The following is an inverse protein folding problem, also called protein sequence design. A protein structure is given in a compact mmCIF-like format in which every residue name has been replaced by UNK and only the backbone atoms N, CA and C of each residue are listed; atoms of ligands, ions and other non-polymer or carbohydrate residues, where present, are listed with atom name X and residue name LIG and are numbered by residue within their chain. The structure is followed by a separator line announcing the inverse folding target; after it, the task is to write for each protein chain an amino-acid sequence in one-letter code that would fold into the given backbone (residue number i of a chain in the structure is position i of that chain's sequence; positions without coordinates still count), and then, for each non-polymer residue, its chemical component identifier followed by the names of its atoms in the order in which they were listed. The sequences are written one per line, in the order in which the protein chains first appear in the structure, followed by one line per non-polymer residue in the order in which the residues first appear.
data_IF_748512442253
#
_entry.id   IF_748512442253
#
_cell.length_a   1.000
_cell.length_b   1.000
_cell.length_c   1.000
_cell.angle_alpha   90.00
_cell.angle_beta   90.00
_cell.angle_gamma   90.00
#
_symmetry.space_group_name_H-M   'P 1'
#
loop_
_entity.id
_entity.type
_entity.pdbx_description
1 polymer ?
#
# COMPACT_ATOMS: atom_id res chain seq x y z
N UNK A 1 -20.95 2.92 -8.61
CA UNK A 1 -21.16 3.58 -7.07
C UNK A 1 -21.06 2.05 -6.35
N UNK A 2 -20.53 2.10 -5.20
CA UNK A 2 -20.25 0.57 -4.03
C UNK A 2 -21.41 1.05 -3.18
N UNK A 3 -22.48 0.25 -2.77
CA UNK A 3 -23.39 0.45 -1.87
C UNK A 3 -22.98 1.22 -0.57
N UNK A 4 -23.02 2.11 0.09
CA UNK A 4 -23.21 2.50 1.18
C UNK A 4 -23.42 0.86 2.57
N UNK A 5 -22.06 1.05 2.86
CA UNK A 5 -22.48 -0.37 4.50
C UNK A 5 -21.32 -1.30 3.69
N UNK A 6 -20.80 -1.34 2.76
CA UNK A 6 -19.91 -2.50 2.26
C UNK A 6 -18.35 -1.51 2.28
N UNK A 7 -17.21 -1.93 3.49
CA UNK A 7 -16.08 -1.35 3.38
C UNK A 7 -15.31 -2.52 2.23
N UNK A 8 -15.19 -1.40 0.73
CA UNK A 8 -13.99 -1.95 0.44
C UNK A 8 -12.54 -1.18 0.53
N UNK A 9 -12.23 -1.46 2.06
CA UNK A 9 -11.08 -0.06 2.48
C UNK A 9 -10.39 -0.27 1.46
N UNK A 10 -10.40 0.62 0.58
CA UNK A 10 -9.23 0.86 -0.47
C UNK A 10 -7.78 2.18 0.21
N UNK A 11 -6.75 1.18 0.89
CA UNK A 11 -5.84 2.26 1.54
C UNK A 11 -5.06 2.69 0.19
N UNK A 12 -4.76 4.14 0.37
CA UNK A 12 -3.58 4.56 -0.42
C UNK A 12 -2.08 4.91 -0.03
N UNK A 13 -1.11 4.47 -0.99
CA UNK A 13 0.43 5.55 -0.35
C UNK A 13 -0.17 6.79 -0.57
N UNK A 14 0.53 7.38 0.20
CA UNK A 14 0.16 9.30 0.16
C UNK A 14 1.50 10.11 -0.05
N UNK A 15 2.31 9.64 0.99
CA UNK A 15 3.45 10.19 0.05
C UNK A 15 5.06 9.41 0.93
N UNK A 16 6.00 9.44 0.87
CA UNK A 16 7.47 9.01 0.83
C UNK A 16 7.88 10.19 1.13
N UNK A 17 9.20 9.48 3.15
CA UNK A 17 9.78 10.57 2.95
C UNK A 17 10.96 9.81 3.01
N UNK A 18 12.37 10.74 2.35
CA UNK A 18 13.71 10.45 2.44
C UNK A 18 13.77 9.28 1.15
N UNK A 19 14.39 8.37 0.85
CA UNK A 19 14.05 7.24 -0.12
C UNK A 19 13.99 5.74 0.27
N UNK A 20 13.22 5.41 1.15
CA UNK A 20 12.38 4.34 1.65
C UNK A 20 12.50 3.28 0.38
N UNK A 21 12.99 1.91 0.47
CA UNK A 21 12.87 1.04 -0.98
C UNK A 21 11.96 -0.01 0.38
N UNK A 22 10.69 -0.37 -0.64
CA UNK A 22 9.33 -0.69 -0.07
C UNK A 22 9.06 -1.69 -1.39
N UNK A 23 8.28 -2.63 -0.36
CA UNK A 23 7.21 -3.92 -1.89
C UNK A 23 5.78 -4.08 -0.76
N UNK A 24 4.97 -3.59 -1.86
CA UNK A 24 3.51 -4.58 -1.30
C UNK A 24 3.11 -5.91 -2.17
N UNK A 25 2.72 -6.46 -1.13
CA UNK A 25 2.17 -8.00 -2.00
C UNK A 25 0.57 -8.40 -1.43
N UNK A 26 -0.12 -9.31 -2.11
CA UNK A 26 -0.49 -10.12 -1.66
C UNK A 26 -0.21 -11.52 -1.27
N UNK A 27 -0.50 -11.20 0.05
CA UNK A 27 -0.26 -12.59 1.21
C UNK A 27 -0.80 -13.88 0.90
N UNK A 28 -1.97 -13.99 -0.18
CA UNK A 28 -2.89 -14.93 -0.13
C UNK A 28 -1.74 -15.86 -1.55
N UNK A 29 -1.77 -14.97 -2.50
CA UNK A 29 -0.98 -15.26 -3.69
C UNK A 29 0.45 -15.04 -3.93
N UNK A 30 1.56 -14.05 -3.14
CA UNK A 30 2.46 -13.88 -3.15
C UNK A 30 3.25 -12.91 -4.55
N UNK A 31 1.66 -12.25 -5.16
CA UNK A 31 1.67 -11.66 -5.91
C UNK A 31 2.53 -10.19 -5.56
N UNK A 32 3.78 -9.71 -5.93
CA UNK A 32 3.93 -8.22 -5.75
C UNK A 32 2.65 -7.24 -6.58
N UNK A 33 2.45 -6.36 -6.21
CA UNK A 33 1.41 -5.33 -6.64
C UNK A 33 1.99 -3.90 -6.18
N UNK A 34 2.63 -3.58 -5.53
CA UNK A 34 3.41 -2.66 -5.57
C UNK A 34 4.77 -2.05 -5.16
N UNK A 35 5.90 -1.44 -5.85
CA UNK A 35 7.09 -1.11 -5.05
C UNK A 35 7.21 0.24 -4.81
N UNK A 36 8.64 0.35 -4.52
CA UNK A 36 9.07 1.68 -4.32
C UNK A 36 9.73 2.77 -5.74
N UNK A 37 9.69 1.83 -6.95
CA UNK A 37 9.76 2.19 -8.20
C UNK A 37 8.06 2.86 -8.72
N UNK A 38 7.02 2.21 -8.05
CA UNK A 38 5.40 2.50 -8.37
C UNK A 38 5.71 4.05 -8.42
N UNK A 39 5.07 4.97 -9.22
CA UNK A 39 4.35 6.39 -8.95
C UNK A 39 3.46 6.40 -7.86
N UNK A 40 3.58 6.98 -6.81
CA UNK A 40 2.54 6.75 -5.57
C UNK A 40 1.32 7.71 -5.73
N UNK A 41 1.12 8.23 -6.96
CA UNK A 41 0.08 9.19 -7.48
C UNK A 41 -1.25 8.02 -7.72
N UNK A 42 -2.57 7.88 -7.20
CA UNK A 42 -2.97 6.27 -7.17
C UNK A 42 -2.91 5.41 -7.25
N UNK A 43 -1.56 4.96 -6.25
CA UNK A 43 -2.10 3.89 -5.73
C UNK A 43 -2.74 3.29 -4.86
N UNK A 44 -3.87 2.60 -5.23
CA UNK A 44 -4.62 1.96 -4.87
C UNK A 44 -4.93 0.68 -4.56
N UNK A 45 -4.54 0.13 -3.38
CA UNK A 45 -4.76 -1.44 -3.09
C UNK A 45 -6.22 -1.55 -3.73
N UNK A 46 -5.92 -2.96 -4.85
CA UNK A 46 -7.42 -3.38 -5.50
C UNK A 46 -8.18 -3.90 -4.66
N UNK A 47 -9.63 -3.69 -4.56
CA UNK A 47 -10.37 -3.43 -3.51
C UNK A 47 -10.63 -5.27 -3.48
N UNK A 48 -10.10 -5.93 -2.32
CA UNK A 48 -10.80 -7.09 -1.85
C UNK A 48 -11.54 -6.81 -1.26
N UNK A 49 -12.61 -7.84 -1.30
CA UNK A 49 -13.26 -8.27 -0.29
C UNK A 49 -12.92 -7.65 0.94
N UNK A 50 -14.15 -7.49 1.99
CA UNK A 50 -13.83 -7.27 3.22
C UNK A 50 -13.09 -8.24 4.25
N UNK A 51 -11.83 -7.68 4.99
CA UNK A 51 -10.93 -8.40 5.62
C UNK A 51 -9.24 -9.23 4.94
N UNK A 52 -10.12 -8.91 3.88
CA UNK A 52 -8.18 -9.25 2.64
C UNK A 52 -6.85 -8.03 3.04
N UNK A 53 -6.06 -8.64 3.59
CA UNK A 53 -4.45 -8.54 4.09
C UNK A 53 -3.61 -8.11 3.25
N UNK A 54 -3.04 -7.17 3.28
CA UNK A 54 -1.88 -6.64 2.55
C UNK A 54 -0.49 -6.77 3.32
N UNK A 55 0.60 -7.76 2.78
CA UNK A 55 1.80 -7.35 3.56
C UNK A 55 2.50 -6.15 2.74
N UNK A 56 3.21 -5.26 3.61
CA UNK A 56 4.17 -4.41 3.34
C UNK A 56 5.62 -5.21 3.73
N UNK A 57 6.30 -4.45 3.48
CA UNK A 57 8.10 -5.31 3.80
C UNK A 57 8.66 -3.61 3.21
N UNK A 58 9.97 -3.33 4.44
CA UNK A 58 10.92 -2.20 3.99
C UNK A 58 12.25 -2.71 3.65
N UNK A 59 13.21 -2.28 3.07
CA UNK A 59 14.08 -2.62 3.37
C UNK A 59 14.92 -1.90 4.16
N UNK A 60 15.63 -2.15 4.87
CA UNK A 60 16.41 -1.34 5.80
C UNK A 60 18.09 -1.14 5.36
N UNK A 61 18.29 -2.00 4.56
CA UNK A 61 20.09 -1.79 4.16
C UNK A 61 19.88 -1.16 2.68
N UNK A 62 18.37 -1.18 2.01
CA UNK A 62 18.61 -0.49 0.97
C UNK A 62 17.79 0.88 1.33
N UNK A 63 16.88 1.27 2.34
CA UNK A 63 16.79 2.57 3.04
C UNK A 63 17.54 2.88 3.13
N UNK A 64 17.56 4.80 2.86
CA UNK A 64 18.18 6.01 4.18
C UNK A 64 17.22 5.91 5.61
N UNK A 65 18.25 6.22 6.26
CA UNK A 65 18.03 6.30 7.47
C UNK A 65 16.75 7.29 7.81
N UNK A 66 15.77 7.21 8.77
CA UNK A 66 14.47 8.16 8.75
C UNK A 66 14.00 7.64 7.90
N UNK A 67 13.93 7.00 6.77
CA UNK A 67 12.79 6.85 5.65
C UNK A 67 11.60 6.74 6.35
N UNK A 68 10.60 6.76 5.73
CA UNK A 68 9.39 6.77 5.74
C UNK A 68 8.12 6.60 4.66
N UNK A 69 7.28 5.87 4.88
CA UNK A 69 6.25 5.31 4.18
C UNK A 69 4.66 5.96 4.89
N UNK A 70 3.77 6.73 3.98
CA UNK A 70 2.59 7.35 4.87
C UNK A 70 1.49 6.55 3.69
N UNK A 71 0.69 5.73 5.08
CA UNK A 71 -0.59 5.10 4.30
C UNK A 71 -1.84 5.82 4.93
N UNK A 72 -2.72 5.97 4.02
CA UNK A 72 -3.93 6.53 4.24
C UNK A 72 -5.04 5.55 4.52
N UNK A 73 -6.46 5.45 5.05
CA UNK A 73 -7.88 5.09 4.42
C UNK A 73 -8.09 5.57 3.73
N UNK A 74 -9.17 5.55 2.55
CA UNK A 74 -9.59 6.29 1.94
C UNK A 74 -11.00 5.89 2.60
N UNK A 75 -11.83 6.55 2.27
CA UNK A 75 -13.58 5.96 2.41
C UNK A 75 -14.16 6.68 1.47
N UNK A 76 -14.91 5.91 1.03
CA UNK A 76 -15.81 5.85 -0.72
C UNK A 76 -16.92 5.59 -0.41
#
# INVERSE_FOLDING_TARGET
MVPRGRTAGCFTILATAGAPVWKIYDPGTGALLYSSGSPIAGLSLPGGGAGKLFKMEMDPGASTPGSSVTIAYIEY
#
